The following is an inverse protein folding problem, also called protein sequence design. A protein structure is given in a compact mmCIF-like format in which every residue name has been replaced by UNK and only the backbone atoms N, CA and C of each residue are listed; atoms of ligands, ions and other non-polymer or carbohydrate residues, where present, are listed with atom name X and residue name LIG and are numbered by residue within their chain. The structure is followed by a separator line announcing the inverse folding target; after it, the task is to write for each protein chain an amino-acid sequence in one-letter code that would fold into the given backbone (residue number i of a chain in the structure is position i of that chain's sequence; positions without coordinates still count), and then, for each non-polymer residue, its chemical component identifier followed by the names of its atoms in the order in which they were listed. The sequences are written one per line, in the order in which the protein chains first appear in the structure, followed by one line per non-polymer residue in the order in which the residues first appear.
data_IF_488163888194
#
_entry.id   IF_488163888194
#
_cell.length_a   1.000
_cell.length_b   1.000
_cell.length_c   1.000
_cell.angle_alpha   90.00
_cell.angle_beta   90.00
_cell.angle_gamma   90.00
#
_symmetry.space_group_name_H-M   'P 1'
#
loop_
_entity.id
_entity.type
_entity.pdbx_description
1 polymer ?
#
# COMPACT_ATOMS: atom_id res chain seq x y z
N UNK A 1 -12.96 -9.31 21.41
CA UNK A 1 -13.05 -8.16 21.09
C UNK A 1 -11.69 -7.16 20.90
N UNK A 2 -11.28 -7.75 21.95
CA UNK A 2 -9.46 -7.09 22.05
C UNK A 2 -8.51 -7.99 21.47
N UNK A 3 -8.92 -9.38 21.69
CA UNK A 3 -7.84 -10.26 20.95
C UNK A 3 -8.07 -10.15 19.73
N UNK A 4 -9.28 -10.64 19.60
CA UNK A 4 -9.86 -10.72 17.64
C UNK A 4 -9.18 -9.35 17.08
N UNK A 5 -9.43 -8.19 17.40
CA UNK A 5 -8.82 -6.80 16.76
C UNK A 5 -7.41 -7.27 16.82
N UNK A 6 -6.66 -8.10 17.84
CA UNK A 6 -5.25 -7.90 18.17
C UNK A 6 -4.67 -8.87 16.65
N UNK A 7 -5.41 -10.21 16.89
CA UNK A 7 -4.88 -11.14 15.78
C UNK A 7 -5.44 -10.60 14.13
N UNK A 8 -7.01 -9.88 14.26
CA UNK A 8 -6.63 -9.56 12.61
C UNK A 8 -6.07 -8.23 12.02
N UNK A 9 -5.17 -7.46 13.06
CA UNK A 9 -3.97 -6.64 12.69
C UNK A 9 -2.62 -7.53 12.57
N UNK A 10 -2.42 -8.87 13.57
CA UNK A 10 -1.62 -9.37 13.27
C UNK A 10 -1.32 -10.45 12.01
N UNK A 11 -2.62 -10.54 11.86
CA UNK A 11 -2.50 -11.30 10.41
C UNK A 11 -2.41 -10.46 8.71
N UNK A 12 -2.60 -9.42 9.00
CA UNK A 12 -2.68 -8.36 7.60
C UNK A 12 -1.08 -8.09 8.26
N UNK A 13 -0.33 -7.31 9.40
CA UNK A 13 0.85 -7.24 9.21
C UNK A 13 2.21 -8.60 8.47
N UNK A 14 1.50 -9.65 8.80
CA UNK A 14 1.92 -11.13 8.15
C UNK A 14 1.76 -11.24 7.04
N UNK A 15 0.39 -10.93 5.98
CA UNK A 15 0.55 -10.49 4.73
C UNK A 15 1.44 -9.48 4.22
N UNK A 16 1.43 -8.22 4.70
CA UNK A 16 2.31 -7.03 4.77
C UNK A 16 3.80 -7.59 4.32
N UNK A 17 4.41 -8.10 5.52
CA UNK A 17 5.53 -8.19 5.57
C UNK A 17 5.68 -9.50 4.85
N UNK A 18 5.47 -10.75 4.30
CA UNK A 18 5.43 -11.92 3.18
C UNK A 18 5.62 -10.90 1.64
N UNK A 19 4.68 -10.43 1.44
CA UNK A 19 4.47 -9.81 0.18
C UNK A 19 5.64 -8.63 -0.31
N UNK A 20 5.90 -7.66 1.25
CA UNK A 20 7.32 -6.58 0.92
C UNK A 20 8.44 -7.59 0.70
N UNK A 21 8.77 -8.30 1.75
CA UNK A 21 10.11 -9.29 1.48
C UNK A 21 9.74 -9.64 0.14
N UNK A 22 8.96 -10.34 -0.77
CA UNK A 22 8.74 -11.34 -1.47
C UNK A 22 9.09 -10.26 -2.87
N UNK A 23 8.68 -8.42 -2.74
CA UNK A 23 9.22 -7.85 -3.50
C UNK A 23 9.64 -6.62 -3.75
N UNK A 24 10.69 -6.74 -2.41
CA UNK A 24 12.17 -6.26 -2.55
C UNK A 24 11.63 -4.51 -1.62
N UNK A 25 10.45 -4.93 -1.33
CA UNK A 25 9.90 -3.27 -0.64
C UNK A 25 10.29 -3.82 0.93
N UNK A 26 10.81 -2.42 1.54
CA UNK A 26 11.13 -2.13 3.13
C UNK A 26 9.75 -2.54 4.06
N UNK A 27 10.00 -3.43 4.94
CA UNK A 27 8.63 -3.52 5.62
C UNK A 27 8.27 -2.28 6.37
N UNK A 28 8.68 -1.64 7.21
CA UNK A 28 8.56 -0.22 7.55
C UNK A 28 7.58 0.73 6.69
N UNK A 29 8.26 0.82 5.47
CA UNK A 29 7.73 1.59 3.72
C UNK A 29 6.21 0.66 3.62
N UNK A 30 6.28 -0.38 3.23
CA UNK A 30 4.64 -1.26 2.88
C UNK A 30 3.95 -0.97 3.95
N UNK A 31 4.19 -1.06 5.28
CA UNK A 31 3.67 -1.03 6.40
C UNK A 31 2.58 0.49 6.76
N UNK A 32 3.46 1.56 6.65
CA UNK A 32 3.01 2.82 6.84
C UNK A 32 1.88 2.67 5.47
N UNK A 33 1.88 2.92 4.11
CA UNK A 33 1.51 2.77 2.89
C UNK A 33 0.18 2.05 3.58
N UNK A 34 -0.12 1.10 3.97
CA UNK A 34 -1.18 0.00 4.43
C UNK A 34 -1.43 0.94 5.79
N UNK A 35 -1.26 1.34 6.40
CA UNK A 35 -1.79 2.04 7.58
C UNK A 35 -2.02 3.47 7.19
N UNK A 36 -1.85 4.19 6.05
CA UNK A 36 -2.20 5.42 5.58
C UNK A 36 -3.35 5.29 4.56
N UNK A 37 -3.12 4.26 4.04
CA UNK A 37 -4.57 4.00 3.39
C UNK A 37 -5.87 3.60 3.69
N UNK A 38 -5.76 2.32 4.57
CA UNK A 38 -6.97 1.58 5.28
C UNK A 38 -6.94 1.21 6.69
N UNK A 39 -5.87 1.86 7.94
CA UNK A 39 -5.57 1.66 8.46
C UNK A 39 -6.13 -0.10 9.21
N UNK A 40 -5.40 -0.76 8.29
CA UNK A 40 -5.53 -2.16 8.48
C UNK A 40 -6.76 -2.99 8.05
N UNK A 41 -7.95 -1.94 7.39
CA UNK A 41 -9.20 -2.25 7.22
C UNK A 41 -9.28 -2.31 5.97
N UNK A 42 -9.68 -3.95 5.35
CA UNK A 42 -9.74 -4.92 3.87
C UNK A 42 -10.79 -4.23 3.11
N UNK A 43 -12.23 -3.27 4.18
CA UNK A 43 -13.70 -2.90 3.65
C UNK A 43 -13.02 -1.66 3.05
N UNK A 44 -12.05 -1.08 2.97
CA UNK A 44 -12.00 0.55 3.00
C UNK A 44 -12.66 0.88 1.56
N UNK A 45 -13.12 1.42 0.90
CA UNK A 45 -13.12 2.04 -0.51
C UNK A 45 -13.40 3.62 -0.67
N UNK A 46 -12.55 4.27 -1.44
CA UNK A 46 -12.43 5.14 -1.38
C UNK A 46 -12.30 5.93 -2.63
N UNK A 47 -13.00 6.77 -3.44
CA UNK A 47 -13.05 7.34 -4.99
C UNK A 47 -13.11 5.88 -6.09
N UNK A 48 -13.06 4.59 -5.71
CA UNK A 48 -12.80 3.64 -6.24
C UNK A 48 -11.33 2.91 -6.14
N UNK A 49 -10.96 3.33 -5.07
CA UNK A 49 -9.55 2.86 -4.78
C UNK A 49 -9.97 1.74 -3.61
N UNK A 50 -9.79 0.42 -3.68
CA UNK A 50 -10.28 -0.14 -2.92
C UNK A 50 -9.13 -1.17 -1.75
N UNK A 51 -9.55 -1.57 -0.72
CA UNK A 51 -9.33 -2.54 0.10
C UNK A 51 -7.91 -1.94 0.77
N UNK A 52 -7.20 -3.01 1.58
CA UNK A 52 -6.02 -2.25 2.41
C UNK A 52 -4.92 -1.49 1.73
N UNK A 53 -4.44 -1.75 0.63
CA UNK A 53 -3.95 -0.90 -0.27
C UNK A 53 -4.33 -0.29 -1.06
N UNK A 54 -5.74 0.51 -1.04
CA UNK A 54 -6.51 1.25 -2.03
C UNK A 54 -5.97 1.45 -3.08
N UNK A 55 -5.88 0.28 -3.63
CA UNK A 55 -5.62 0.18 -5.16
C UNK A 55 -6.75 -0.28 -6.45
N UNK A 56 -6.50 1.13 -7.24
CA UNK A 56 -7.84 0.76 -7.99
C UNK A 56 -7.95 -0.31 -8.72
N UNK A 57 -9.06 -1.16 -9.37
CA UNK A 57 -8.88 -2.18 -10.60
C UNK A 57 -8.31 -2.31 -11.63
N UNK A 58 -8.50 -0.98 -12.33
CA UNK A 58 -7.23 -0.56 -13.41
C UNK A 58 -5.80 -0.83 -12.73
N UNK A 59 -5.08 -0.21 -12.23
CA UNK A 59 -3.89 -0.23 -11.24
C UNK A 59 -3.70 -1.55 -11.04
N UNK A 60 -4.77 -2.34 -10.38
CA UNK A 60 -4.21 -3.77 -9.72
C UNK A 60 -4.19 -4.83 -11.39
N UNK A 61 -4.84 -4.17 -12.22
CA UNK A 61 -4.84 -5.28 -14.08
C UNK A 61 -3.47 -4.81 -14.12
N UNK A 62 -3.07 -3.90 -14.03
CA UNK A 62 -1.67 -3.61 -14.84
C UNK A 62 -0.48 -4.11 -14.49
N UNK A 63 -0.96 -4.50 -12.66
CA UNK A 63 0.36 -5.85 -12.62
C UNK A 63 -0.63 -6.65 -12.82
N UNK A 64 -1.17 -7.53 -13.15
CA UNK A 64 -1.11 -9.07 -13.49
C UNK A 64 -2.66 -9.61 -12.69
N UNK A 65 -3.78 -8.62 -11.92
CA UNK A 65 -4.76 -8.77 -11.60
C UNK A 65 -5.68 -9.04 -13.05
N UNK A 66 -6.59 -10.16 -12.04
CA UNK A 66 -7.34 -10.85 -13.61
C UNK A 66 -8.70 -11.00 -12.98
N UNK A 67 -8.91 -10.73 -11.86
CA UNK A 67 -10.59 -10.92 -11.02
C UNK A 67 -11.24 -9.81 -10.96
N UNK A 68 -12.60 -9.75 -10.37
CA UNK A 68 -13.51 -9.07 -10.21
C UNK A 68 -12.63 -8.01 -9.32
N UNK A 69 -13.46 -6.58 -9.73
CA UNK A 69 -12.95 -5.56 -8.61
C UNK A 69 -13.28 -5.92 -7.30
N UNK A 70 -14.47 -6.66 -6.64
CA UNK A 70 -14.62 -7.09 -5.38
C UNK A 70 -13.99 -7.93 -5.12
N UNK A 71 -12.77 -9.21 -5.21
CA UNK A 71 -12.12 -9.34 -5.31
C UNK A 71 -10.42 -8.46 -4.53
N UNK A 72 -10.72 -7.58 -4.74
CA UNK A 72 -9.37 -6.91 -4.17
C UNK A 72 -9.90 -6.26 -2.83
N UNK A 73 -11.16 -6.74 -2.24
CA UNK A 73 -11.49 -6.25 -0.83
C UNK A 73 -10.99 -7.58 0.26
N UNK A 74 -10.63 -9.05 -0.38
CA UNK A 74 -10.03 -9.83 0.24
C UNK A 74 -8.09 -9.36 0.04
N UNK A 75 -7.73 -9.49 1.64
CA UNK A 75 -6.48 -8.97 1.98
C UNK A 75 -5.22 -9.77 1.19
N UNK A 76 -5.70 -10.46 1.05
CA UNK A 76 -4.29 -11.49 0.41
C UNK A 76 -3.80 -11.07 -0.98
N UNK A 77 -5.21 -10.67 -1.53
CA UNK A 77 -5.64 -10.63 -3.11
C UNK A 77 -4.83 -9.13 -3.11
N UNK A 78 -5.44 -8.01 -2.36
CA UNK A 78 -5.27 -6.85 -2.23
C UNK A 78 -3.60 -6.23 -2.65
N UNK A 79 -3.26 -7.04 -1.25
CA UNK A 79 -1.92 -6.66 -0.63
C UNK A 79 -0.84 -7.40 -1.99
N UNK A 80 -1.27 -8.34 -2.38
CA UNK A 80 -0.37 -9.10 -3.60
C UNK A 80 -0.48 -8.19 -4.73
N UNK A 81 -1.44 -7.10 -5.14
CA UNK A 81 -1.21 -6.41 -6.16
C UNK A 81 -1.18 -5.38 -6.20
N UNK A 82 -1.27 -4.94 -4.85
CA UNK A 82 -1.09 -3.55 -3.92
C UNK A 82 0.38 -3.08 -3.99
N UNK A 83 1.28 -4.38 -3.77
CA UNK A 83 2.76 -4.37 -3.35
C UNK A 83 3.53 -4.26 -4.67
N UNK A 84 3.21 -5.46 -5.54
CA UNK A 84 3.69 -5.26 -6.74
C UNK A 84 3.66 -3.73 -7.42
N UNK A 85 2.76 -2.78 -7.32
CA UNK A 85 2.42 -1.43 -7.57
C UNK A 85 3.43 -0.90 -6.76
N UNK A 86 3.41 -1.10 -5.48
CA UNK A 86 4.36 -0.18 -4.76
C UNK A 86 5.87 -0.47 -4.96
N UNK A 87 6.09 -1.85 -5.07
CA UNK A 87 7.54 -2.38 -5.38
C UNK A 87 8.62 -1.50 -6.80
N UNK A 88 7.53 -1.35 -7.37
CA UNK A 88 7.46 -0.70 -8.87
C UNK A 88 7.61 0.93 -8.75
N UNK A 89 6.84 1.51 -7.93
CA UNK A 89 7.27 2.85 -7.38
C UNK A 89 8.21 3.15 -7.23
N UNK A 90 8.51 2.09 -5.85
CA UNK A 90 9.97 2.40 -4.91
C UNK A 90 11.43 1.56 -6.10
N UNK A 91 11.25 1.02 -6.95
CA UNK A 91 12.29 1.10 -7.63
C UNK A 91 12.24 2.43 -8.44
N UNK A 92 11.53 2.85 -9.01
CA UNK A 92 11.83 4.26 -10.18
C UNK A 92 12.37 4.94 -9.42
N UNK A 93 11.88 4.92 -8.08
CA UNK A 93 12.37 6.37 -7.51
C UNK A 93 13.87 5.82 -6.54
N UNK A 94 14.49 4.92 -6.91
CA UNK A 94 15.54 4.92 -6.63
C UNK A 94 16.05 4.33 -4.77
N UNK A 95 14.54 4.13 -4.36
CA UNK A 95 14.38 3.64 -2.87
C UNK A 95 14.30 4.66 -1.98
N UNK A 96 13.85 6.05 -2.75
CA UNK A 96 13.58 7.25 -2.07
C UNK A 96 12.25 7.13 -2.13
N UNK A 97 11.87 7.04 -0.04
CA UNK A 97 10.44 7.46 0.14
C UNK A 97 10.10 8.19 -0.41
N UNK A 98 9.89 9.93 -0.48
CA UNK A 98 8.88 10.42 -0.56
C UNK A 98 8.82 10.00 -2.31
N UNK A 99 9.99 10.11 -3.14
CA UNK A 99 9.79 9.90 -4.34
C UNK A 99 8.55 8.23 -4.59
N UNK A 100 8.90 7.44 -4.05
CA UNK A 100 8.00 6.44 -3.99
C UNK A 100 6.02 6.17 -3.42
N UNK A 101 6.44 7.33 -2.35
CA UNK A 101 5.05 7.56 -2.41
C UNK A 101 3.77 8.27 -3.23
N UNK A 102 4.83 9.47 -3.68
CA UNK A 102 4.60 10.64 -5.15
C UNK A 102 4.02 9.75 -5.91
N UNK A 103 5.09 8.52 -6.65
CA UNK A 103 4.25 7.21 -7.51
C UNK A 103 3.08 6.77 -7.18
N UNK A 104 3.16 5.88 -5.83
CA UNK A 104 2.45 5.15 -5.80
C UNK A 104 0.47 5.89 -5.39
N UNK A 105 1.23 7.20 -4.88
CA UNK A 105 -0.43 8.01 -4.83
C UNK A 105 -0.86 9.02 -6.08
N UNK A 106 0.14 9.48 -6.90
CA UNK A 106 -0.10 10.24 -8.28
C UNK A 106 0.17 9.08 -9.42
N UNK A 107 0.44 8.03 -9.40
CA UNK A 107 0.67 7.23 -10.47
C UNK A 107 2.38 7.45 -10.97
N UNK A 108 2.90 6.29 -11.65
CA UNK A 108 4.49 5.77 -11.77
C UNK A 108 5.26 6.91 -12.55
N UNK A 109 4.25 7.70 -13.17
CA UNK A 109 5.08 8.42 -14.11
C UNK A 109 4.78 10.36 -13.72
N UNK A 110 4.53 10.00 -12.53
CA UNK A 110 4.82 11.40 -11.38
C UNK A 110 5.95 12.13 -11.60
N UNK A 111 6.36 13.21 -11.70
CA UNK A 111 7.92 13.56 -12.10
C UNK A 111 7.79 14.94 -10.80
N UNK A 112 6.92 15.19 -10.30
CA UNK A 112 6.51 16.61 -9.55
C UNK A 112 5.68 16.68 -8.03
N UNK A 113 6.31 16.69 -6.83
CA UNK A 113 5.86 16.53 -5.37
C UNK A 113 4.71 17.48 -5.50
N UNK A 114 3.13 16.96 -5.50
CA UNK A 114 2.19 18.44 -4.79
C UNK A 114 2.01 18.30 -3.22
N UNK A 115 0.85 18.92 -3.09
CA UNK A 115 1.30 19.23 -1.43
C UNK A 115 0.61 17.73 -0.99
N UNK A 116 -0.42 17.26 -1.81
CA UNK A 116 -0.82 15.85 -1.02
C UNK A 116 0.13 15.13 -1.54
N UNK A 117 1.57 14.41 -2.19
CA UNK A 117 2.45 13.79 -2.01
C UNK A 117 3.45 14.20 -0.95
N UNK A 118 3.63 15.20 -0.15
CA UNK A 118 4.62 15.86 1.04
C UNK A 118 3.66 15.54 2.01
N UNK A 119 2.44 15.62 2.28
CA UNK A 119 1.73 15.33 3.90
C UNK A 119 1.85 13.75 3.66
N UNK A 120 1.25 12.98 2.48
CA UNK A 120 1.67 11.68 2.26
C UNK A 120 3.32 11.58 3.21
N UNK A 121 4.28 11.90 2.36
CA UNK A 121 5.55 11.35 3.01
C UNK A 121 5.89 11.71 4.07
N UNK A 122 5.62 12.53 5.27
CA UNK A 122 5.70 13.29 6.14
C UNK A 122 4.86 12.19 7.27
N UNK A 123 3.63 11.99 6.89
CA UNK A 123 3.15 10.88 7.95
C UNK A 123 3.79 9.32 7.63
N UNK A 124 4.04 9.19 6.11
CA UNK A 124 4.96 7.75 6.07
C UNK A 124 6.27 7.67 7.07
N UNK A 125 6.94 8.56 6.67
CA UNK A 125 8.14 9.14 7.71
C UNK A 125 8.02 9.16 9.27
N UNK A 126 6.60 9.57 9.82
CA UNK A 126 6.23 9.47 11.08
C UNK A 126 6.10 7.86 11.50
N UNK A 127 5.52 7.40 10.65
CA UNK A 127 5.46 6.15 10.85
C UNK A 127 6.50 5.20 11.27
N UNK A 128 7.58 5.18 10.17
CA UNK A 128 8.26 4.67 9.85
C UNK A 128 9.31 4.62 11.33
N UNK A 129 9.42 6.01 12.04
CA UNK A 129 10.42 6.24 12.89
C UNK A 129 9.64 5.72 13.85
N UNK A 130 7.82 5.28 13.95
CA UNK A 130 7.61 4.98 15.82
C UNK A 130 7.77 3.79 15.93
N UNK A 131 8.26 3.00 14.69
CA UNK A 131 8.18 1.47 14.40
C UNK A 131 9.16 0.73 15.14
#
# INVERSE_FOLDING_TARGET
ALGYEAHARGSVRDIIARHAAANGVPFKLADAVVRIESRYNPRVSNGGALGLMQIKPATARGVGFAGSASALYNAETNVTFGMRYLAQAYRMSGGDVCGTVMRYQSGHYANHMNAANRAYCSKARAIMASN
#
